data_IF_949057139195
#
_entry.id   IF_949057139195
#
_cell.length_a   1.000
_cell.length_b   1.000
_cell.length_c   1.000
_cell.angle_alpha   90.00
_cell.angle_beta   90.00
_cell.angle_gamma   90.00
#
_symmetry.space_group_name_H-M   'P 1'
#
loop_
_entity.id
_entity.type
_entity.pdbx_description
1 polymer ?
#
# COMPACT_ATOMS: atom_id res chain seq x y z
N UNK A 1 26.10 -1.32 -9.20
CA UNK A 1 25.25 -0.51 -9.02
C UNK A 1 24.73 -1.11 -7.80
N UNK A 2 23.97 -0.45 -6.73
CA UNK A 2 23.72 -1.00 -5.59
C UNK A 2 22.19 -1.45 -6.12
N UNK A 3 21.37 -2.28 -5.30
CA UNK A 3 20.13 -2.47 -5.95
C UNK A 3 19.07 -1.42 -5.19
N UNK A 4 17.91 -0.98 -5.84
CA UNK A 4 17.72 0.38 -5.39
C UNK A 4 16.94 -0.12 -3.84
N UNK A 5 17.25 0.80 -2.97
CA UNK A 5 16.04 0.49 -1.51
C UNK A 5 14.52 0.20 -1.63
N UNK A 6 13.64 0.10 -1.08
CA UNK A 6 12.19 -0.63 -1.42
C UNK A 6 11.59 0.45 0.02
N UNK A 7 11.01 1.65 -1.25
CA UNK A 7 10.08 2.74 -0.09
C UNK A 7 9.15 2.91 -0.27
N UNK A 8 8.19 3.77 -0.02
CA UNK A 8 6.86 4.39 0.14
C UNK A 8 6.83 5.45 0.39
N UNK A 9 6.15 6.26 -0.51
CA UNK A 9 6.17 7.64 -0.78
C UNK A 9 4.90 8.08 -0.35
N UNK A 10 4.96 9.47 0.41
CA UNK A 10 3.47 9.95 0.65
C UNK A 10 3.71 11.74 -0.10
N UNK A 11 3.39 11.64 -1.36
CA UNK A 11 3.50 13.10 -1.92
C UNK A 11 2.78 14.17 -1.23
N UNK A 12 3.79 15.10 -0.80
CA UNK A 12 3.16 16.39 0.02
C UNK A 12 2.92 16.64 1.77
N UNK A 13 3.64 15.29 2.13
CA UNK A 13 4.15 15.19 3.49
C UNK A 13 5.54 15.73 3.81
N UNK A 14 6.05 15.78 5.21
CA UNK A 14 7.48 16.11 5.41
C UNK A 14 9.15 15.80 4.92
N UNK A 15 8.72 14.01 4.17
CA UNK A 15 9.98 13.76 3.86
C UNK A 15 9.39 13.12 2.75
N UNK A 16 10.09 14.41 1.54
CA UNK A 16 9.94 13.94 -0.09
C UNK A 16 10.63 12.65 -0.45
N UNK A 17 11.42 12.31 -0.03
CA UNK A 17 12.30 11.20 0.09
C UNK A 17 11.60 9.87 0.33
N UNK A 18 10.76 9.84 1.14
CA UNK A 18 9.51 8.58 1.87
C UNK A 18 10.62 8.40 2.38
N UNK A 19 9.96 6.80 3.03
CA UNK A 19 10.30 5.88 4.17
C UNK A 19 10.83 4.78 3.50
N UNK A 20 11.78 3.87 4.18
CA UNK A 20 11.85 2.48 3.86
C UNK A 20 10.59 1.55 4.41
N UNK A 21 10.65 0.73 3.40
CA UNK A 21 9.92 -0.15 4.33
C UNK A 21 10.82 -1.69 5.14
N UNK A 22 10.06 -1.80 6.16
CA UNK A 22 10.55 -2.76 7.07
C UNK A 22 10.58 -3.89 6.97
N UNK A 23 9.28 -3.85 6.70
CA UNK A 23 8.14 -5.23 6.57
C UNK A 23 7.66 -5.54 5.16
N UNK A 24 7.57 -6.54 4.47
CA UNK A 24 7.29 -6.45 3.25
C UNK A 24 6.75 -8.24 3.24
N UNK A 25 5.44 -8.61 3.03
CA UNK A 25 4.90 -9.75 2.37
C UNK A 25 3.80 -10.09 1.48
N UNK A 26 3.90 -10.27 0.52
CA UNK A 26 3.13 -10.80 -0.44
C UNK A 26 2.52 -12.32 -0.37
N UNK A 27 1.57 -12.71 -0.09
CA UNK A 27 0.59 -14.30 -0.21
C UNK A 27 -0.19 -14.00 -1.15
N UNK A 28 -0.47 -15.39 -1.68
CA UNK A 28 -1.64 -15.91 -2.51
C UNK A 28 -2.53 -16.91 -2.03
N UNK A 29 -3.98 -16.59 -2.13
CA UNK A 29 -4.69 -17.97 -1.51
C UNK A 29 -5.81 -17.82 -2.63
N UNK A 30 -6.69 -18.78 -2.59
CA UNK A 30 -7.69 -19.05 -3.36
C UNK A 30 -9.34 -18.86 -2.40
N UNK A 31 -10.01 -18.34 -3.21
CA UNK A 31 -11.46 -18.50 -2.67
C UNK A 31 -12.19 -19.14 -3.74
N UNK A 32 -12.51 -20.02 -3.86
CA UNK A 32 -13.31 -21.01 -4.72
C UNK A 32 -12.23 -21.81 -5.98
N UNK A 33 -12.37 -21.01 -6.96
CA UNK A 33 -11.40 -21.31 -8.02
C UNK A 33 -10.90 -20.10 -8.39
N UNK A 34 -10.71 -18.90 -7.83
CA UNK A 34 -10.48 -17.62 -8.08
C UNK A 34 -8.82 -17.10 -6.84
N UNK A 35 -7.92 -16.95 -7.82
CA UNK A 35 -6.63 -16.78 -7.28
C UNK A 35 -6.84 -14.99 -6.30
N UNK A 36 -6.49 -15.00 -5.76
CA UNK A 36 -6.29 -13.67 -4.81
C UNK A 36 -4.96 -13.11 -4.34
N UNK A 37 -4.54 -12.16 -4.44
CA UNK A 37 -3.13 -11.80 -3.87
C UNK A 37 -2.98 -11.00 -2.39
N UNK A 38 -2.75 -11.04 -1.50
CA UNK A 38 -2.70 -10.34 -0.35
C UNK A 38 -0.88 -9.43 -0.53
N UNK A 39 -1.12 -8.37 -0.18
CA UNK A 39 0.00 -7.80 0.33
C UNK A 39 0.02 -7.26 2.03
N UNK A 40 1.30 -7.32 2.74
CA UNK A 40 1.29 -6.47 3.86
C UNK A 40 2.60 -5.34 3.63
N UNK A 41 2.74 -3.84 3.81
CA UNK A 41 3.56 -3.05 4.00
C UNK A 41 3.85 -2.53 5.44
N UNK A 42 4.35 -2.72 6.01
CA UNK A 42 4.80 -2.08 7.54
C UNK A 42 6.59 -1.00 6.65
N UNK A 43 6.31 0.37 6.65
CA UNK A 43 7.19 1.56 6.68
C UNK A 43 7.94 1.65 8.21
N UNK A 44 9.69 1.95 7.61
CA UNK A 44 10.03 2.38 9.08
C UNK A 44 9.86 3.15 9.91
N UNK A 45 9.81 3.52 10.63
CA UNK A 45 9.19 4.79 11.63
C UNK A 45 9.69 6.20 10.80
N UNK A 46 9.16 7.17 10.50
CA UNK A 46 9.03 8.19 9.51
C UNK A 46 10.16 8.98 10.51
N UNK A 47 10.87 8.80 11.40
CA UNK A 47 12.06 9.80 11.80
C UNK A 47 13.38 8.91 11.72
N UNK A 48 13.14 7.32 11.19
CA UNK A 48 14.58 6.88 11.11
C UNK A 48 15.53 6.95 10.30
N UNK A 49 15.55 7.72 9.17
CA UNK A 49 16.63 8.63 8.91
C UNK A 49 16.83 9.72 8.87
N UNK A 50 16.06 10.56 9.33
CA UNK A 50 15.65 12.03 9.46
C UNK A 50 14.94 12.57 10.32
N UNK A 51 15.08 12.94 11.53
CA UNK A 51 14.56 14.00 12.26
C UNK A 51 14.33 15.14 11.62
N UNK A 52 12.62 15.68 11.73
CA UNK A 52 12.64 16.82 11.33
C UNK A 52 11.74 17.91 12.50
N UNK A 53 12.75 18.86 13.21
CA UNK A 53 12.24 19.64 14.28
C UNK A 53 11.07 20.48 13.81
N UNK A 54 10.15 20.15 14.47
CA UNK A 54 8.78 20.99 14.62
C UNK A 54 9.01 22.48 14.98
N UNK A 55 9.31 23.48 14.24
CA UNK A 55 9.23 25.01 14.24
C UNK A 55 7.91 25.65 15.65
N UNK A 56 7.24 24.55 15.60
CA UNK A 56 5.55 25.45 16.63
C UNK A 56 4.56 26.09 15.52
N UNK A 57 4.70 26.11 14.54
CA UNK A 57 3.67 26.94 13.90
C UNK A 57 2.76 26.07 13.61
N UNK A 58 1.74 26.54 13.89
CA UNK A 58 -0.09 25.82 13.78
C UNK A 58 -0.47 26.51 12.43
N UNK A 59 0.42 26.69 11.95
CA UNK A 59 -0.40 27.25 10.28
C UNK A 59 0.05 26.03 9.53
N UNK A 60 0.57 25.00 9.62
CA UNK A 60 0.60 23.99 8.36
C UNK A 60 -0.28 22.88 8.91
N UNK A 61 -1.75 22.14 7.89
CA UNK A 61 -2.80 21.43 7.90
C UNK A 61 -1.56 19.87 8.50
N UNK A 62 -2.46 18.92 9.25
CA UNK A 62 -1.96 17.49 9.95
C UNK A 62 -0.65 16.62 8.71
N UNK A 63 -1.32 17.03 7.59
CA UNK A 63 -0.26 16.37 6.29
C UNK A 63 0.84 16.63 6.31
N UNK A 64 1.71 18.28 6.47
CA UNK A 64 2.43 18.67 6.37
C UNK A 64 3.16 19.33 7.84
N UNK A 65 2.18 18.97 8.45
CA UNK A 65 3.27 18.97 10.19
C UNK A 65 4.00 17.50 10.26
N UNK A 66 5.57 17.71 10.77
CA UNK A 66 6.09 16.72 11.19
C UNK A 66 5.69 15.81 12.52
N UNK A 67 5.62 16.76 13.32
CA UNK A 67 5.28 16.22 14.50
C UNK A 67 3.71 15.21 14.69
N UNK A 68 2.75 15.59 13.46
CA UNK A 68 1.81 14.93 12.92
C UNK A 68 1.98 13.60 13.11
N UNK A 69 2.93 13.37 12.18
CA UNK A 69 3.37 12.17 11.70
C UNK A 69 4.24 11.26 12.42
N UNK A 70 5.23 12.15 13.14
CA UNK A 70 6.15 11.39 14.33
C UNK A 70 4.86 10.60 15.45
N UNK A 71 4.18 11.50 15.96
CA UNK A 71 3.32 10.93 16.99
C UNK A 71 2.67 9.30 16.81
N UNK A 72 2.43 9.34 15.47
CA UNK A 72 1.67 8.09 14.60
C UNK A 72 2.89 6.82 14.13
N UNK A 73 3.99 7.22 13.92
CA UNK A 73 5.54 6.62 13.96
C UNK A 73 5.55 5.87 12.68
N UNK A 74 4.78 5.34 12.17
CA UNK A 74 5.07 4.36 10.96
C UNK A 74 3.45 4.28 10.11
N UNK A 75 3.81 3.69 8.71
CA UNK A 75 2.67 3.74 8.23
C UNK A 75 2.60 2.20 7.69
N UNK A 76 0.88 1.63 8.38
CA UNK A 76 0.80 -0.24 7.97
C UNK A 76 -0.11 -0.25 7.04
N UNK A 77 0.10 -0.86 5.84
CA UNK A 77 -1.07 -0.93 4.83
C UNK A 77 -0.95 -2.44 4.33
N UNK A 78 -2.45 -2.75 4.77
CA UNK A 78 -2.62 -4.28 4.81
C UNK A 78 -3.44 -5.26 4.00
N UNK A 79 -3.93 -5.96 3.77
CA UNK A 79 -5.04 -7.05 3.51
C UNK A 79 -5.26 -8.04 4.36
N UNK A 80 -4.64 -8.39 5.30
CA UNK A 80 -4.18 -9.47 6.36
C UNK A 80 -4.17 -9.31 8.03
N UNK A 81 -3.93 -7.54 8.10
CA UNK A 81 -3.18 -7.43 9.70
C UNK A 81 -4.43 -7.46 10.39
N UNK A 82 -5.36 -6.50 10.13
CA UNK A 82 -6.64 -6.03 10.94
C UNK A 82 -7.85 -7.18 10.95
N UNK A 83 -7.36 -8.43 10.50
CA UNK A 83 -8.55 -9.43 11.19
C UNK A 83 -10.10 -10.07 10.93
N UNK A 84 -10.74 -8.54 10.23
CA UNK A 84 -11.51 -8.05 9.74
C UNK A 84 -11.88 -8.71 8.38
N UNK A 85 -10.83 -8.00 6.75
CA UNK A 85 -10.97 -8.23 6.02
C UNK A 85 -11.56 -9.61 5.20
N UNK A 86 -12.60 -10.32 4.97
CA UNK A 86 -12.65 -11.20 4.74
C UNK A 86 -12.59 -11.70 3.56
N UNK A 87 -12.60 -10.07 2.86
CA UNK A 87 -12.66 -9.76 0.90
C UNK A 87 -11.94 -8.71 0.57
N UNK A 88 -10.43 -9.01 1.42
CA UNK A 88 -9.30 -7.75 0.82
C UNK A 88 -8.60 -8.34 0.31
N UNK A 89 -7.56 -7.74 -0.45
CA UNK A 89 -6.56 -7.51 -0.89
C UNK A 89 -6.71 -7.37 -3.01
N UNK A 90 -5.86 -8.13 -3.71
CA UNK A 90 -5.93 -8.12 -4.87
C UNK A 90 -6.78 -9.46 -5.80
N UNK A 91 -7.87 -9.23 -6.19
CA UNK A 91 -8.19 -10.23 -7.44
C UNK A 91 -7.66 -10.51 -8.61
N UNK A 92 -6.82 -11.69 -8.91
CA UNK A 92 -5.47 -12.16 -9.98
C UNK A 92 -6.99 -12.92 -11.10
N UNK A 93 -7.90 -13.34 -10.94
CA UNK A 93 -8.75 -14.41 -11.88
C UNK A 93 -8.47 -15.80 -11.54
N UNK A 94 -9.16 -16.69 -12.14
CA UNK A 94 -9.07 -18.03 -11.83
C UNK A 94 -7.81 -18.57 -11.79
N UNK A 95 -7.72 -19.66 -10.97
CA UNK A 95 -6.29 -20.03 -10.21
C UNK A 95 -5.71 -20.79 -11.96
N UNK A 96 -7.19 -21.32 -12.41
CA UNK A 96 -7.21 -22.15 -13.08
C UNK A 96 -6.02 -21.75 -14.44
N UNK A 97 -6.27 -20.58 -14.80
CA UNK A 97 -5.75 -19.48 -15.86
C UNK A 97 -4.27 -18.73 -15.75
N UNK A 98 -3.95 -19.12 -13.82
CA UNK A 98 -2.88 -18.21 -13.92
C UNK A 98 -1.54 -18.43 -14.20
N UNK A 99 -0.62 -17.62 -14.70
CA UNK A 99 0.39 -18.12 -15.11
C UNK A 99 1.41 -16.73 -14.33
N UNK A 100 2.86 -17.06 -13.89
CA UNK A 100 3.71 -16.21 -13.69
C UNK A 100 4.02 -15.25 -15.02
N UNK A 101 4.34 -15.42 -15.89
CA UNK A 101 4.54 -15.08 -17.10
C UNK A 101 3.30 -13.83 -17.40
N UNK A 102 2.27 -14.26 -17.30
CA UNK A 102 1.25 -12.99 -17.97
C UNK A 102 1.07 -11.98 -16.39
N UNK A 103 1.80 -12.09 -15.68
CA UNK A 103 2.28 -10.93 -14.26
C UNK A 103 2.73 -10.21 -15.10
N UNK A 104 3.82 -10.43 -15.77
CA UNK A 104 5.15 -8.88 -16.51
C UNK A 104 4.16 -8.19 -17.01
N UNK A 105 4.80 -6.88 -16.78
CA UNK A 105 3.16 -5.77 -17.00
C UNK A 105 1.84 -5.39 -16.87
N UNK A 106 1.65 -6.59 -15.88
CA UNK A 106 0.43 -6.56 -15.20
C UNK A 106 0.19 -5.80 -14.54
N UNK A 107 -1.19 -5.05 -14.37
CA UNK A 107 -1.59 -3.79 -13.56
C UNK A 107 -3.00 -4.40 -13.04
N UNK A 108 -2.68 -4.91 -11.67
CA UNK A 108 -4.00 -5.04 -11.09
C UNK A 108 -4.73 -3.96 -10.36
N UNK A 109 -5.72 -3.84 -10.01
CA UNK A 109 -6.78 -3.02 -9.74
C UNK A 109 -7.78 -3.59 -8.19
N UNK A 110 -7.81 -2.31 -7.65
CA UNK A 110 -8.45 -2.78 -6.39
C UNK A 110 -9.13 -1.79 -5.49
N UNK A 111 -10.63 -1.62 -5.16
CA UNK A 111 -11.28 -0.51 -4.41
C UNK A 111 -11.14 0.22 -5.67
N UNK A 112 -11.41 0.25 -6.90
CA UNK A 112 -11.76 1.38 -7.75
C UNK A 112 -12.22 2.68 -7.56
N UNK A 113 -12.21 3.68 -7.78
CA UNK A 113 -13.12 5.04 -6.80
C UNK A 113 -12.99 5.61 -8.22
N UNK A 114 -14.10 5.50 -8.66
CA UNK A 114 -15.13 5.96 -9.93
C UNK A 114 -15.07 7.64 -10.12
N UNK A 115 -14.59 8.59 -8.45
CA UNK A 115 -14.65 9.58 -8.72
C UNK A 115 -16.07 10.82 -8.40
N UNK A 116 -16.91 10.84 -7.28
CA UNK A 116 -17.16 12.48 -6.49
C UNK A 116 -17.71 11.73 -5.10
N UNK A 117 -17.63 10.72 -5.08
CA UNK A 117 -18.50 10.33 -3.69
C UNK A 117 -16.85 10.33 -2.70
N UNK A 118 -17.23 9.75 -1.52
CA UNK A 118 -16.01 10.04 -0.71
C UNK A 118 -16.38 8.48 0.10
N UNK A 119 -14.99 8.36 0.79
CA UNK A 119 -14.57 7.28 1.24
C UNK A 119 -15.38 6.58 2.67
N UNK A 120 -16.40 7.29 3.07
CA UNK A 120 -17.69 7.29 4.03
C UNK A 120 -18.06 5.85 4.17
N UNK A 121 -17.36 5.09 3.13
CA UNK A 121 -18.75 3.80 2.99
C UNK A 121 -18.48 2.68 3.58
N UNK A 122 -19.55 2.06 4.21
CA UNK A 122 -19.64 0.76 5.21
C UNK A 122 -19.03 -0.36 4.25
N UNK A 123 -18.22 -0.20 2.81
CA UNK A 123 -18.10 -1.50 2.30
C UNK A 123 -16.55 -1.57 2.73
N UNK A 124 -16.11 -3.02 3.32
CA UNK A 124 -14.83 -3.22 3.67
C UNK A 124 -14.27 -2.95 2.49
N UNK A 125 -12.42 -2.10 3.08
CA UNK A 125 -11.58 -1.95 2.03
C UNK A 125 -10.97 -3.41 1.60
N UNK A 126 -10.13 -3.14 -0.03
CA UNK A 126 -9.21 -4.63 0.17
C UNK A 126 -7.93 -4.20 0.85
N UNK A 127 -7.49 -3.08 1.08
CA UNK A 127 -6.90 -2.78 2.47
C UNK A 127 -6.70 -1.49 3.22
N UNK A 128 -6.72 -2.11 4.66
CA UNK A 128 -6.58 -1.11 5.46
C UNK A 128 -5.39 -0.22 5.63
N UNK A 129 -5.89 0.85 5.95
CA UNK A 129 -4.70 1.75 6.09
C UNK A 129 -4.52 2.39 7.74
N UNK A 130 -2.94 2.29 8.16
CA UNK A 130 -2.90 3.25 9.49
C UNK A 130 -1.79 4.13 9.25
N UNK A 131 -1.59 5.15 9.27
CA UNK A 131 -0.99 6.39 8.86
C UNK A 131 -0.72 7.41 9.69
N UNK A 132 -1.64 8.66 9.27
CA UNK A 132 -1.96 9.63 10.64
C UNK A 132 -2.55 8.83 11.76
N UNK A 133 -3.21 7.77 12.02
CA UNK A 133 -4.23 7.04 12.47
C UNK A 133 -5.20 5.79 11.61
N UNK A 134 -6.14 5.48 12.19
CA UNK A 134 -6.76 4.64 11.01
C UNK A 134 -7.78 4.98 9.39
N UNK A 135 -6.93 5.24 9.10
CA UNK A 135 -7.22 6.04 7.65
C UNK A 135 -7.96 5.24 6.44
N UNK A 136 -8.32 5.68 5.76
CA UNK A 136 -9.08 5.08 4.80
C UNK A 136 -8.18 5.14 3.34
N UNK A 137 -7.39 4.00 2.81
CA UNK A 137 -6.81 4.04 1.35
C UNK A 137 -8.27 3.16 0.35
N UNK A 138 -7.87 4.19 -0.94
CA UNK A 138 -8.59 3.26 -2.30
C UNK A 138 -8.05 3.41 -3.41
N UNK A 139 -8.29 3.46 -4.77
CA UNK A 139 -8.07 3.37 -6.02
C UNK A 139 -6.43 2.59 -6.31
N UNK A 140 -6.47 1.31 -4.78
CA UNK A 140 -5.19 0.60 -5.43
C UNK A 140 -4.67 -0.39 -6.88
N UNK A 141 -3.49 0.52 -7.17
CA UNK A 141 -2.53 -0.01 -8.54
C UNK A 141 -1.46 -1.14 -8.06
N UNK A 142 -1.60 -1.91 -8.53
CA UNK A 142 -0.46 -2.53 -8.27
C UNK A 142 0.58 -3.15 -9.36
N UNK A 143 1.47 -2.95 -9.96
CA UNK A 143 2.29 -3.16 -11.29
C UNK A 143 3.08 -4.24 -10.81
N UNK A 144 3.02 -5.34 -11.56
CA UNK A 144 4.44 -6.08 -11.76
C UNK A 144 5.20 -5.81 -13.04
N UNK A 145 6.41 -6.25 -12.17
CA UNK A 145 7.60 -6.04 -13.23
C UNK A 145 8.42 -7.56 -13.46
N UNK A 146 8.71 -7.90 -14.32
CA UNK A 146 9.49 -9.68 -14.13
C UNK A 146 11.03 -9.33 -14.34
N UNK A 147 11.44 -10.05 -13.15
CA UNK A 147 13.26 -9.69 -13.52
C UNK A 147 13.88 -10.42 -14.22
N UNK A 148 13.89 -10.54 -15.45
CA UNK A 148 14.31 -11.20 -16.75
C UNK A 148 13.53 -12.46 -16.53
N UNK A 149 14.02 -13.77 -16.63
CA UNK A 149 13.31 -15.33 -16.68
C UNK A 149 12.67 -15.77 -15.29
N UNK A 150 13.54 -14.88 -14.21
CA UNK A 150 13.29 -15.20 -12.93
C UNK A 150 11.62 -14.91 -12.71
N UNK A 151 11.24 -15.93 -11.47
CA UNK A 151 10.33 -15.44 -10.71
C UNK A 151 9.77 -14.79 -9.48
N UNK A 152 10.86 -13.56 -9.71
CA UNK A 152 11.02 -11.87 -9.09
C UNK A 152 10.42 -11.00 -9.61
N UNK A 153 10.11 -9.87 -8.63
CA UNK A 153 8.95 -8.83 -9.41
C UNK A 153 9.83 -7.71 -8.89
N UNK A 154 9.52 -6.31 -9.34
CA UNK A 154 9.16 -4.99 -9.12
C UNK A 154 7.94 -4.99 -9.13
N UNK A 155 7.40 -4.07 -7.86
CA UNK A 155 6.13 -3.70 -7.76
C UNK A 155 6.44 -2.67 -7.75
N UNK A 156 5.36 -2.26 -8.49
CA UNK A 156 4.80 -0.57 -7.86
C UNK A 156 3.49 -0.55 -7.79
N UNK A 157 3.12 0.16 -6.43
CA UNK A 157 2.02 0.13 -5.81
C UNK A 157 1.40 1.11 -5.09
N UNK A 158 0.54 1.66 -5.88
CA UNK A 158 0.34 3.16 -5.48
C UNK A 158 -1.52 3.39 -5.26
N UNK A 159 -1.94 3.83 -4.89
CA UNK A 159 -3.62 4.18 -4.17
C UNK A 159 -3.83 6.07 -3.47
N UNK A 160 -4.96 5.74 -3.80
CA UNK A 160 -5.17 7.52 -2.86
C UNK A 160 -5.76 7.28 -1.08
N UNK A 161 -5.76 8.37 -0.63
CA UNK A 161 -5.66 8.50 1.12
C UNK A 161 -6.52 9.37 1.41
N UNK A 162 -7.47 8.58 2.39
CA UNK A 162 -8.43 10.11 3.15
C UNK A 162 -8.27 10.14 4.60
N UNK A 163 -7.62 11.18 5.21
CA UNK A 163 -7.56 11.19 6.44
C UNK A 163 -9.28 11.04 7.59
N UNK A 164 -9.75 9.80 7.35
CA UNK A 164 -10.75 9.90 7.86
C UNK A 164 -10.78 9.31 9.47
N UNK A 165 -9.61 9.19 9.73
CA UNK A 165 -9.54 9.17 11.08
C UNK A 165 -9.92 10.07 11.78
N UNK A 166 -9.28 11.59 11.29
CA UNK A 166 -9.46 13.25 11.30
C UNK A 166 -10.90 13.76 10.59
N UNK A 167 -11.96 12.45 10.31
CA UNK A 167 -12.96 13.25 9.78
C UNK A 167 -12.98 13.41 8.29
N UNK A 168 -12.09 13.62 7.62
CA UNK A 168 -11.82 14.18 5.69
C UNK A 168 -11.74 12.74 5.02
N UNK A 169 -12.86 12.22 4.86
CA UNK A 169 -13.60 11.13 3.87
C UNK A 169 -12.79 11.26 2.28
N UNK A 170 -12.58 12.58 1.94
CA UNK A 170 -11.85 13.10 0.73
C UNK A 170 -11.15 12.59 0.23
N UNK A 171 -10.73 11.79 -1.02
CA UNK A 171 -9.36 10.75 -1.24
C UNK A 171 -8.54 12.07 -1.99
N UNK A 172 -7.89 13.04 -0.72
CA UNK A 172 -6.70 14.00 -1.51
C UNK A 172 -5.27 13.87 -1.60
N UNK A 173 -5.14 13.00 -1.05
CA UNK A 173 -3.81 11.99 -0.85
C UNK A 173 -3.25 11.07 -1.21
N UNK A 174 -1.89 10.75 -1.50
CA UNK A 174 -1.60 9.53 -2.29
C UNK A 174 -0.43 8.96 -1.80
N UNK A 175 -0.51 7.65 -1.72
CA UNK A 175 1.02 6.79 -1.67
C UNK A 175 1.55 6.39 -3.31
N UNK A 176 2.96 6.37 -3.22
CA UNK A 176 3.60 5.55 -4.13
C UNK A 176 4.84 4.50 -3.48
N UNK A 177 4.02 2.90 -3.18
CA UNK A 177 5.50 1.87 -2.72
C UNK A 177 5.97 2.06 -3.92
N UNK A 178 7.39 1.21 -3.92
CA UNK A 178 8.24 0.56 -4.73
C UNK A 178 8.78 -0.58 -4.06
N UNK A 179 8.28 -1.68 -4.63
CA UNK A 179 9.28 -3.05 -3.81
C UNK A 179 10.27 -3.40 -4.82
N UNK A 180 11.16 -3.85 -4.19
CA UNK A 180 12.52 -4.82 -5.76
C UNK A 180 12.41 -6.32 -5.19
N UNK A 181 12.61 -6.80 -6.11
CA UNK A 181 13.36 -8.22 -6.44
C UNK A 181 12.34 -9.16 -5.28
N UNK A 182 11.13 -8.67 -5.58
CA UNK A 182 10.00 -9.59 -4.42
C UNK A 182 9.69 -10.92 -5.18
N UNK A 183 9.86 -12.28 -4.16
CA UNK A 183 9.63 -13.82 -5.22
C UNK A 183 8.00 -13.99 -5.02
N UNK A 184 7.69 -14.69 -6.70
CA UNK A 184 6.60 -14.71 -6.40
C UNK A 184 5.65 -15.35 -5.34
N UNK A 185 4.65 -15.40 -4.80
CA UNK A 185 4.15 -15.94 -3.44
C UNK A 185 3.88 -17.87 -4.19
N UNK A 186 3.93 -18.57 -2.96
CA UNK A 186 3.51 -19.80 -3.42
C UNK A 186 2.06 -19.80 -3.72
N UNK A 187 1.51 -20.27 -4.68
CA UNK A 187 0.27 -20.80 -5.27
C UNK A 187 -0.61 -21.63 -4.06
N UNK A 188 -1.55 -21.39 -3.93
CA UNK A 188 -2.52 -22.39 -3.11
C UNK A 188 -2.63 -23.39 -4.62
N UNK A 189 -2.74 -24.89 -3.71
CA UNK A 189 -2.81 -26.25 -4.67
C UNK A 189 -3.99 -26.21 -4.51
N UNK A 190 -4.51 -26.70 -5.84
CA UNK A 190 -6.25 -27.27 -5.48
C UNK A 190 -6.42 -28.59 -4.76
#
# INVERSE_FOLDING_TARGET
MSDPADRIVFPGNPWPEGHAIAEFEWTARAEGDELWFDLHLVSADYYAQRDIEDDGRDDTGDWEAPIVWGNYHRCTLSSTYWGGHERGGLRVGPLSAFSPQALDGAELLADPHEGVDDLAGDEEPAFGLYLLGHDSAADHRVRFVRRGDSDRYDLIWTGRIALSYAGDYQPRYRFEARLHDVALPALPTR
#
